data_IF_219142938317
#
_entry.id   IF_219142938317
#
_cell.length_a   1.000
_cell.length_b   1.000
_cell.length_c   1.000
_cell.angle_alpha   90.00
_cell.angle_beta   90.00
_cell.angle_gamma   90.00
#
_symmetry.space_group_name_H-M   'P 1'
#
loop_
_entity.id
_entity.type
_entity.pdbx_description
1 polymer ?
#
# COMPACT_ATOMS: atom_id res chain seq x y z
N UNK A 1 -32.96 -2.06 12.31
CA UNK A 1 -33.36 -0.98 13.08
C UNK A 1 -32.35 -0.32 12.88
N UNK A 2 -32.57 1.38 12.64
CA UNK A 2 -31.68 2.28 12.25
C UNK A 2 -30.58 2.46 12.86
N UNK A 3 -30.23 1.71 14.57
CA UNK A 3 -29.86 2.04 15.16
C UNK A 3 -28.24 0.64 15.04
N UNK A 4 -29.01 -0.03 14.26
CA UNK A 4 -27.82 -0.85 13.99
C UNK A 4 -27.34 -1.16 13.01
N UNK A 5 -27.52 0.13 12.27
CA UNK A 5 -26.84 0.12 10.74
C UNK A 5 -25.56 1.57 11.08
N UNK A 6 -25.76 2.33 12.28
CA UNK A 6 -25.38 3.72 12.62
C UNK A 6 -24.42 2.87 14.05
N UNK A 7 -24.27 1.45 14.35
CA UNK A 7 -23.03 0.65 14.81
C UNK A 7 -22.29 -0.18 14.40
N UNK A 8 -23.03 -0.27 12.99
CA UNK A 8 -22.05 -0.58 12.05
C UNK A 8 -21.09 0.32 11.22
N UNK A 9 -22.06 1.13 10.51
CA UNK A 9 -20.72 2.21 10.26
C UNK A 9 -19.56 3.10 11.91
N UNK A 10 -19.71 2.88 12.91
CA UNK A 10 -18.84 3.11 13.58
C UNK A 10 -17.65 2.65 13.65
N UNK A 11 -18.28 1.08 13.37
CA UNK A 11 -16.91 0.01 13.53
C UNK A 11 -16.35 -0.02 12.25
N UNK A 12 -17.02 0.59 11.42
CA UNK A 12 -16.25 0.25 10.41
C UNK A 12 -15.21 1.98 9.92
N UNK A 13 -16.03 2.76 10.17
CA UNK A 13 -14.99 4.13 10.85
C UNK A 13 -13.48 3.61 12.00
N UNK A 14 -13.93 3.19 12.68
CA UNK A 14 -12.50 2.65 13.34
C UNK A 14 -11.70 1.90 13.24
N UNK A 15 -12.33 1.00 11.22
CA UNK A 15 -11.16 0.12 11.11
C UNK A 15 -10.75 1.59 10.37
N UNK A 16 -11.58 1.92 8.94
CA UNK A 16 -10.78 2.69 8.47
C UNK A 16 -9.83 3.98 8.72
N UNK A 17 -10.12 4.59 9.67
CA UNK A 17 -8.57 5.02 10.96
C UNK A 17 -7.30 3.80 11.06
N UNK A 18 -7.75 2.76 11.36
CA UNK A 18 -6.19 1.65 11.19
C UNK A 18 -5.70 1.53 9.97
N UNK A 19 -6.76 1.51 9.12
CA UNK A 19 -6.10 1.32 7.74
C UNK A 19 -5.57 2.61 7.23
N UNK A 20 -5.67 3.61 7.44
CA UNK A 20 -4.83 4.89 7.42
C UNK A 20 -3.51 4.98 7.85
N UNK A 21 -3.65 4.90 8.88
CA UNK A 21 -2.66 4.22 9.64
C UNK A 21 -1.39 3.63 9.55
N UNK A 22 -2.21 2.43 9.35
CA UNK A 22 -1.27 1.49 8.46
C UNK A 22 -0.49 1.69 7.25
N UNK A 23 -1.37 2.59 6.11
CA UNK A 23 -1.12 2.78 5.20
C UNK A 23 0.05 3.51 5.18
N UNK A 24 -0.37 5.20 6.21
CA UNK A 24 1.12 6.30 6.04
C UNK A 24 2.09 5.43 6.92
N UNK A 25 2.53 4.01 7.65
CA UNK A 25 3.54 3.53 7.92
C UNK A 25 4.21 3.17 6.97
N UNK A 26 3.48 2.37 5.83
CA UNK A 26 3.26 1.73 4.73
C UNK A 26 4.02 2.60 3.77
N UNK A 27 3.88 3.60 3.15
CA UNK A 27 4.75 4.98 2.55
C UNK A 27 5.47 5.87 3.27
N UNK A 28 5.95 5.60 4.93
CA UNK A 28 7.04 5.97 5.22
C UNK A 28 8.18 5.11 4.98
N UNK A 29 7.61 3.42 4.93
CA UNK A 29 9.07 2.48 4.76
C UNK A 29 9.19 2.58 2.77
N UNK A 30 8.69 2.98 2.27
CA UNK A 30 8.82 3.77 0.74
C UNK A 30 9.65 4.27 0.73
N UNK A 31 9.55 5.65 1.61
CA UNK A 31 10.46 6.94 1.84
C UNK A 31 11.77 6.16 1.87
N UNK A 32 11.63 5.54 2.90
CA UNK A 32 13.40 4.81 3.29
C UNK A 32 13.75 4.10 2.29
N UNK A 33 13.02 3.36 1.58
CA UNK A 33 13.56 2.30 0.45
C UNK A 33 14.22 3.16 -1.13
N UNK A 34 13.73 3.78 -0.90
CA UNK A 34 13.95 5.32 -2.21
C UNK A 34 15.50 5.58 -1.91
N UNK A 35 15.87 5.81 -0.74
CA UNK A 35 17.21 6.04 -0.45
C UNK A 35 18.23 5.52 -0.65
N UNK A 36 17.72 3.75 -0.15
CA UNK A 36 18.64 2.95 -0.45
C UNK A 36 18.85 2.25 -2.09
N UNK A 37 17.89 2.89 -2.59
CA UNK A 37 18.10 2.30 -4.41
C UNK A 37 19.29 2.78 -4.76
N UNK A 38 19.96 1.82 -5.49
CA UNK A 38 21.02 2.64 -6.18
C UNK A 38 20.45 3.09 -7.86
N UNK A 39 19.44 3.02 -7.98
CA UNK A 39 19.36 3.63 -9.71
C UNK A 39 17.69 3.99 -9.74
N UNK A 40 17.33 4.80 -10.75
CA UNK A 40 15.93 4.75 -10.63
C UNK A 40 14.95 3.55 -10.96
N UNK A 41 15.56 2.96 -11.77
CA UNK A 41 15.02 1.62 -12.63
C UNK A 41 14.94 0.40 -11.43
N UNK A 42 15.71 0.34 -10.42
CA UNK A 42 15.00 -0.41 -9.18
C UNK A 42 13.73 0.31 -7.86
N UNK A 43 12.82 1.01 -8.64
CA UNK A 43 12.10 1.93 -8.32
C UNK A 43 10.75 0.68 -8.87
N UNK A 44 10.70 0.39 -9.77
CA UNK A 44 10.10 -0.79 -10.51
C UNK A 44 10.16 -2.12 -10.30
N UNK A 45 9.90 -2.58 -9.60
CA UNK A 45 10.19 -4.20 -9.42
C UNK A 45 9.17 -5.37 -9.72
N UNK A 46 8.86 -5.43 -11.13
CA UNK A 46 7.71 -6.48 -11.47
C UNK A 46 7.58 -7.57 -10.46
N UNK A 47 8.58 -8.60 -10.39
CA UNK A 47 8.61 -10.05 -9.36
C UNK A 47 7.78 -9.31 -8.31
N UNK A 48 8.68 -7.93 -7.32
CA UNK A 48 8.39 -8.03 -6.20
C UNK A 48 6.94 -7.44 -6.25
N UNK A 49 6.64 -6.59 -6.64
CA UNK A 49 4.54 -6.55 -6.80
C UNK A 49 4.12 -7.80 -7.38
N UNK A 50 4.37 -8.95 -8.07
CA UNK A 50 3.67 -10.29 -7.98
C UNK A 50 3.80 -10.57 -6.83
N UNK A 51 5.03 -10.87 -6.08
CA UNK A 51 5.06 -11.46 -4.73
C UNK A 51 4.09 -10.57 -3.76
N UNK A 52 4.08 -9.45 -3.63
CA UNK A 52 3.08 -8.36 -2.67
C UNK A 52 1.71 -8.98 -3.36
N UNK A 53 1.41 -8.85 -4.24
CA UNK A 53 -0.21 -9.38 -4.75
C UNK A 53 -0.27 -10.86 -4.47
N UNK A 54 0.62 -11.95 -4.45
CA UNK A 54 0.39 -13.37 -4.35
C UNK A 54 0.30 -13.55 -2.65
N UNK A 55 1.12 -12.35 -1.86
CA UNK A 55 0.77 -12.72 -0.33
C UNK A 55 -0.34 -12.08 0.03
N UNK A 56 -1.33 -11.25 -0.82
CA UNK A 56 -1.90 -10.21 -0.01
C UNK A 56 -3.49 -11.08 -0.14
N UNK A 57 -3.27 -12.03 -0.97
CA UNK A 57 -4.59 -12.62 -1.68
C UNK A 57 -4.30 -14.12 -0.81
N UNK A 58 -3.31 -14.70 -0.76
CA UNK A 58 -3.11 -15.79 0.68
C UNK A 58 -3.52 -15.28 1.98
N UNK A 59 -3.39 -14.09 2.33
CA UNK A 59 -3.99 -13.48 3.61
C UNK A 59 -5.06 -13.19 3.76
N UNK A 60 -5.94 -13.12 2.36
CA UNK A 60 -7.16 -13.23 2.47
C UNK A 60 -8.22 -14.28 2.60
N UNK A 61 -7.89 -15.50 1.63
CA UNK A 61 -8.02 -16.11 1.95
C UNK A 61 -7.67 -17.35 3.02
N UNK A 62 -6.18 -17.28 3.58
CA UNK A 62 -6.59 -17.68 4.94
C UNK A 62 -7.56 -17.13 5.96
N UNK A 63 -7.73 -15.39 6.09
CA UNK A 63 -8.54 -15.22 7.08
C UNK A 63 -10.49 -15.23 6.48
N UNK A 64 -10.52 -16.18 5.26
CA UNK A 64 -12.22 -16.80 5.65
C UNK A 64 -12.42 -16.22 4.29
N UNK A 65 -11.95 -14.93 3.75
CA UNK A 65 -12.52 -14.50 2.74
C UNK A 65 -12.81 -15.06 1.36
N UNK A 66 -14.17 -15.16 1.15
CA UNK A 66 -14.91 -15.54 -0.08
C UNK A 66 -14.08 -14.88 -1.28
N UNK A 67 -14.47 -15.55 -2.50
CA UNK A 67 -13.90 -15.10 -4.00
C UNK A 67 -14.16 -13.55 -4.12
N UNK A 68 -15.09 -12.80 -3.90
CA UNK A 68 -15.62 -11.86 -4.52
C UNK A 68 -14.99 -10.66 -3.15
N UNK A 69 -14.71 -10.83 -2.13
CA UNK A 69 -13.85 -10.04 -0.93
C UNK A 69 -12.74 -10.34 -1.32
N UNK A 70 -11.97 -11.78 -1.69
CA UNK A 70 -10.54 -11.95 -2.03
C UNK A 70 -10.03 -11.40 -3.32
N UNK A 71 -11.05 -11.00 -4.25
CA UNK A 71 -11.12 -9.76 -5.24
C UNK A 71 -10.93 -8.45 -5.50
N UNK A 72 -11.95 -8.35 -4.64
CA UNK A 72 -11.54 -6.57 -3.90
C UNK A 72 -10.37 -6.06 -3.19
N UNK A 73 -10.23 -6.79 -2.65
CA UNK A 73 -8.97 -6.51 -1.91
C UNK A 73 -7.81 -6.92 -2.55
N UNK A 74 -7.62 -7.40 -3.50
CA UNK A 74 -6.16 -7.91 -4.66
C UNK A 74 -6.79 -6.26 -5.36
N UNK A 75 -7.73 -5.94 -5.55
CA UNK A 75 -7.78 -4.97 -6.75
C UNK A 75 -7.42 -3.51 -6.12
N UNK A 76 -7.90 -3.76 -4.56
CA UNK A 76 -7.29 -2.03 -3.58
C UNK A 76 -5.62 -1.56 -3.67
N UNK A 77 -5.54 -3.35 -3.73
CA UNK A 77 -4.19 -3.35 -3.19
C UNK A 77 -3.03 -3.10 -4.77
N UNK A 78 -3.52 -3.83 -5.90
CA UNK A 78 -3.38 -2.72 -7.29
C UNK A 78 -2.95 -1.41 -7.10
N UNK A 79 -4.26 -1.07 -6.58
CA UNK A 79 -3.91 0.71 -6.86
C UNK A 79 -3.09 1.31 -5.57
N UNK A 80 -2.72 0.53 -4.50
CA UNK A 80 -1.77 0.96 -3.63
C UNK A 80 -0.29 0.81 -3.57
N UNK A 81 -0.30 -0.21 -4.69
CA UNK A 81 1.28 -0.02 -5.05
C UNK A 81 1.50 0.26 -6.02
N UNK A 82 0.52 0.81 -6.89
CA UNK A 82 0.57 1.57 -7.87
C UNK A 82 0.99 2.83 -7.76
N UNK A 83 0.30 3.85 -6.45
CA UNK A 83 0.60 4.87 -6.09
C UNK A 83 2.00 5.12 -5.14
N UNK A 84 1.78 3.88 -4.68
CA UNK A 84 3.09 3.51 -3.88
C UNK A 84 4.67 3.83 -4.74
N UNK A 85 4.61 3.21 -6.05
CA UNK A 85 5.69 2.94 -6.74
C UNK A 85 5.71 4.26 -7.61
N UNK A 86 4.45 5.54 -7.78
CA UNK A 86 4.55 6.70 -8.24
C UNK A 86 4.95 7.72 -6.97
N UNK A 87 4.73 7.75 -5.67
CA UNK A 87 5.27 8.30 -4.56
C UNK A 87 7.01 8.33 -4.18
N UNK A 88 7.18 6.86 -4.92
CA UNK A 88 8.81 6.53 -4.32
C UNK A 88 9.62 7.09 -5.12
N UNK A 89 9.06 6.73 -6.66
CA UNK A 89 9.87 7.64 -7.54
C UNK A 89 10.21 9.19 -7.46
N UNK A 90 9.04 9.67 -7.38
CA UNK A 90 8.85 11.40 -6.76
C UNK A 90 9.90 11.15 -5.34
N UNK A 91 9.80 10.24 -4.23
CA UNK A 91 10.98 10.40 -2.80
C UNK A 91 12.06 10.58 -3.54
N UNK A 92 12.29 9.36 -4.43
CA UNK A 92 14.41 9.12 -5.23
C UNK A 92 14.49 10.47 -5.77
N UNK A 93 13.79 11.02 -6.45
CA UNK A 93 14.05 12.39 -7.95
C UNK A 93 14.30 13.58 -6.54
N UNK A 94 13.77 13.96 -5.33
CA UNK A 94 14.18 14.57 -4.59
C UNK A 94 15.30 14.77 -3.69
N UNK A 95 15.46 13.38 -3.35
CA UNK A 95 16.99 12.88 -3.06
C UNK A 95 18.16 13.51 -3.46
N UNK A 96 18.02 12.96 -5.03
CA UNK A 96 19.38 13.26 -6.12
C UNK A 96 18.94 14.24 -5.92
N UNK A 97 17.89 15.27 -6.59
CA UNK A 97 18.17 16.66 -6.06
C UNK A 97 18.66 17.01 -5.16
N UNK A 98 18.83 16.82 -3.85
CA UNK A 98 19.02 17.44 -2.81
C UNK A 98 20.74 16.92 -2.60
N UNK A 99 21.16 15.93 -3.10
CA UNK A 99 22.67 15.41 -2.96
C UNK A 99 23.41 16.21 -4.17
N UNK A 100 23.18 16.71 -5.08
CA UNK A 100 23.95 17.60 -6.10
C UNK A 100 24.60 18.49 -5.31
N UNK A 101 25.79 18.94 -5.41
CA UNK A 101 26.67 19.92 -5.31
C UNK A 101 26.72 21.19 -6.64
N UNK A 102 26.16 22.41 -5.78
CA UNK A 102 26.07 23.81 -6.32
C UNK A 102 27.30 23.99 -7.53
#
# INVERSE_FOLDING_TARGET
MPTELAALRERIDGLDEKLVALLVERFACMRQAARIKPDRNAVYDGQRIAAVISHVRQQAEAGGADAAVVAAITDIYRNIIARSIAYEFACYDRERESGRPE
#
